data_IF_537784372919
#
_entry.id   IF_537784372919
#
_cell.length_a   1.000
_cell.length_b   1.000
_cell.length_c   1.000
_cell.angle_alpha   90.00
_cell.angle_beta   90.00
_cell.angle_gamma   90.00
#
_symmetry.space_group_name_H-M   'P 1'
#
loop_
_entity.id
_entity.type
_entity.pdbx_description
1 polymer ?
#
# COMPACT_ATOMS: atom_id res chain seq x y z
N UNK A 1 -64.60 -47.58 29.64
CA UNK A 1 -63.68 -48.02 28.59
C UNK A 1 -63.51 -47.10 27.08
N UNK A 2 -61.97 -46.75 27.14
CA UNK A 2 -61.82 -45.72 25.66
C UNK A 2 -62.31 -44.60 25.86
N UNK A 3 -61.30 -43.58 25.74
CA UNK A 3 -61.81 -41.91 25.65
C UNK A 3 -60.21 -41.26 25.85
N UNK A 4 -58.84 -41.97 25.75
CA UNK A 4 -57.75 -41.06 25.83
C UNK A 4 -56.66 -41.20 24.65
N UNK A 5 -56.97 -40.92 23.49
CA UNK A 5 -55.65 -41.50 22.61
C UNK A 5 -55.29 -40.51 21.08
N UNK A 6 -56.50 -39.12 21.31
CA UNK A 6 -56.30 -38.31 20.30
C UNK A 6 -55.59 -36.98 20.23
N UNK A 7 -55.04 -36.72 21.77
CA UNK A 7 -54.41 -35.65 22.16
C UNK A 7 -52.88 -35.71 21.49
N UNK A 8 -52.19 -37.04 21.18
CA UNK A 8 -50.53 -36.85 21.55
C UNK A 8 -49.90 -36.80 20.10
N UNK A 9 -51.15 -36.77 19.12
CA UNK A 9 -50.91 -36.47 17.30
C UNK A 9 -50.12 -34.82 17.51
N UNK A 10 -50.56 -33.86 17.78
CA UNK A 10 -50.30 -32.57 17.72
C UNK A 10 -49.56 -32.28 18.13
N UNK A 11 -48.86 -32.16 19.35
CA UNK A 11 -47.57 -31.56 19.82
C UNK A 11 -46.17 -32.20 18.99
N UNK A 12 -46.29 -33.30 18.68
CA UNK A 12 -45.26 -33.77 17.86
C UNK A 12 -44.68 -32.81 16.56
N UNK A 13 -45.58 -32.07 15.93
CA UNK A 13 -45.66 -31.46 14.46
C UNK A 13 -44.69 -29.94 15.11
N UNK A 14 -45.21 -29.00 15.87
CA UNK A 14 -44.62 -28.45 15.85
C UNK A 14 -43.25 -27.88 16.69
N UNK A 15 -42.80 -28.74 17.05
CA UNK A 15 -41.52 -29.18 17.17
C UNK A 15 -40.23 -29.32 15.91
N UNK A 16 -40.47 -29.84 14.52
CA UNK A 16 -39.69 -29.75 13.73
C UNK A 16 -39.82 -28.66 12.65
N UNK A 17 -40.83 -27.91 13.00
CA UNK A 17 -40.64 -26.28 12.07
C UNK A 17 -39.89 -25.00 12.86
N UNK A 18 -40.15 -25.32 14.02
CA UNK A 18 -38.43 -24.59 14.75
C UNK A 18 -36.93 -24.53 14.69
N UNK A 19 -36.84 -26.16 14.39
CA UNK A 19 -35.57 -26.19 14.41
C UNK A 19 -35.09 -25.91 13.07
N UNK A 20 -35.92 -25.40 11.76
CA UNK A 20 -35.16 -25.49 10.48
C UNK A 20 -34.95 -23.96 10.03
N UNK A 21 -34.81 -22.90 11.23
CA UNK A 21 -35.03 -21.30 11.41
C UNK A 21 -33.74 -20.96 11.94
N UNK A 22 -32.79 -21.61 12.45
CA UNK A 22 -31.32 -20.79 13.25
C UNK A 22 -30.52 -21.75 12.06
N UNK A 23 -30.79 -21.01 10.81
CA UNK A 23 -29.42 -21.01 9.87
C UNK A 23 -28.27 -19.81 11.34
N UNK A 24 -27.08 -20.33 10.54
CA UNK A 24 -26.28 -19.52 12.42
C UNK A 24 -25.52 -18.56 10.79
N UNK A 25 -26.66 -17.49 11.55
CA UNK A 25 -25.95 -16.72 10.86
C UNK A 25 -24.68 -15.39 12.22
N UNK A 26 -23.61 -16.30 11.21
CA UNK A 26 -22.28 -15.95 12.13
C UNK A 26 -21.42 -16.67 12.04
N UNK A 27 -21.33 -17.32 10.60
CA UNK A 27 -20.07 -17.16 10.16
C UNK A 27 -19.70 -15.94 9.99
N UNK A 28 -18.52 -15.56 10.90
CA UNK A 28 -17.57 -14.75 10.96
C UNK A 28 -17.13 -14.73 9.44
N UNK A 29 -17.31 -13.79 8.81
CA UNK A 29 -16.68 -13.92 7.40
C UNK A 29 -14.75 -13.82 7.85
N UNK A 30 -13.84 -14.79 7.16
CA UNK A 30 -12.71 -14.84 7.36
C UNK A 30 -12.47 -13.89 7.57
N UNK A 31 -11.95 -13.17 8.96
CA UNK A 31 -11.23 -12.44 9.05
C UNK A 31 -10.12 -12.14 7.56
N UNK A 32 -9.92 -11.52 6.95
CA UNK A 32 -9.19 -11.41 6.28
C UNK A 32 -7.40 -11.45 6.45
N UNK A 33 -6.97 -12.45 6.08
CA UNK A 33 -5.38 -12.46 6.70
C UNK A 33 -4.59 -11.32 5.75
N UNK A 34 -5.44 -10.55 5.24
CA UNK A 34 -4.61 -9.25 4.91
C UNK A 34 -4.60 -8.31 6.00
N UNK A 35 -4.36 -8.62 7.37
CA UNK A 35 -3.86 -8.16 8.10
C UNK A 35 -2.39 -8.29 8.38
N UNK A 36 -1.74 -9.40 7.45
CA UNK A 36 -0.14 -9.64 7.16
C UNK A 36 0.39 -8.85 6.15
N UNK A 37 -0.37 -8.13 5.06
CA UNK A 37 0.22 -7.71 3.60
C UNK A 37 2.00 -6.51 4.27
N UNK A 38 2.84 -7.41 4.04
CA UNK A 38 4.20 -6.22 4.66
C UNK A 38 4.62 -5.82 3.11
N UNK A 39 4.78 -4.24 3.62
CA UNK A 39 4.89 -3.70 2.23
C UNK A 39 6.25 -3.36 1.92
N UNK A 40 6.28 -3.17 0.57
CA UNK A 40 7.48 -3.05 -0.41
C UNK A 40 7.67 -4.67 -1.46
N UNK A 41 8.32 -4.81 -1.71
CA UNK A 41 8.76 -6.04 -2.71
C UNK A 41 8.04 -7.24 -2.48
N UNK A 42 7.95 -7.75 -0.98
CA UNK A 42 6.87 -8.79 -0.86
C UNK A 42 5.46 -8.62 -0.89
N UNK A 43 4.97 -6.94 -1.28
CA UNK A 43 3.58 -7.00 -1.65
C UNK A 43 3.90 -7.72 -2.91
N UNK A 44 4.56 -6.71 -3.45
CA UNK A 44 4.74 -6.96 -5.16
C UNK A 44 4.93 -8.42 -5.55
N UNK A 45 5.16 -9.17 -5.19
CA UNK A 45 5.37 -10.97 -5.37
C UNK A 45 4.21 -11.33 -5.00
N UNK A 46 3.23 -10.65 -4.38
CA UNK A 46 2.02 -11.36 -4.67
C UNK A 46 0.90 -10.71 -5.87
N UNK A 47 0.59 -11.09 -6.96
CA UNK A 47 -0.67 -10.32 -8.13
C UNK A 47 -1.39 -10.93 -7.82
N UNK A 48 -2.06 -11.69 -7.05
CA UNK A 48 -3.76 -12.66 -6.72
C UNK A 48 -3.84 -11.39 -5.51
N UNK A 49 -3.34 -10.51 -4.95
CA UNK A 49 -3.94 -9.40 -4.09
C UNK A 49 -4.26 -8.18 -5.11
N UNK A 50 -3.80 -8.41 -6.02
CA UNK A 50 -4.00 -6.84 -6.36
C UNK A 50 -5.38 -6.22 -6.72
N UNK A 51 -6.29 -7.24 -6.80
CA UNK A 51 -7.77 -6.68 -6.80
C UNK A 51 -8.42 -6.70 -5.66
N UNK A 52 -7.62 -6.41 -4.39
CA UNK A 52 -7.93 -6.20 -2.92
C UNK A 52 -7.50 -4.85 -2.56
N UNK A 53 -8.64 -4.44 -1.90
CA UNK A 53 -7.70 -3.40 -0.70
C UNK A 53 -6.67 -3.31 -0.45
N UNK A 54 -5.88 -1.88 0.12
CA UNK A 54 -4.88 -2.11 0.70
C UNK A 54 -5.40 -2.22 2.17
N UNK A 55 -4.13 -2.61 2.91
CA UNK A 55 -4.72 -2.58 4.01
C UNK A 55 -5.02 -0.92 4.81
N UNK A 56 -6.04 -1.41 5.95
CA UNK A 56 -6.20 0.26 6.73
C UNK A 56 -4.67 0.79 7.23
N UNK A 57 -5.36 2.23 6.89
CA UNK A 57 -4.29 3.34 7.01
C UNK A 57 -3.33 2.66 6.24
N UNK A 58 -3.37 2.33 4.86
CA UNK A 58 -2.45 2.66 4.44
C UNK A 58 -2.24 4.10 3.44
N UNK A 59 -1.98 4.87 3.34
CA UNK A 59 -2.05 6.33 2.10
C UNK A 59 -0.61 6.18 0.78
N UNK A 60 -1.77 6.44 -0.15
CA UNK A 60 -0.88 6.63 -1.08
C UNK A 60 -0.49 7.77 -1.49
N UNK A 61 1.05 8.30 -1.47
CA UNK A 61 1.47 9.40 -1.36
C UNK A 61 2.67 9.28 -2.93
N UNK A 62 2.47 10.78 -3.46
CA UNK A 62 3.48 10.71 -4.68
C UNK A 62 3.88 12.35 -4.41
N UNK A 63 4.87 12.16 -4.81
CA UNK A 63 5.68 13.71 -4.97
C UNK A 63 6.53 13.70 -6.46
N UNK A 64 6.48 14.92 -6.92
CA UNK A 64 6.83 15.10 -8.35
C UNK A 64 7.51 16.56 -8.04
N UNK A 65 8.44 16.59 -8.85
CA UNK A 65 8.13 17.69 -9.40
C UNK A 65 7.27 18.76 -10.49
N UNK A 66 7.10 19.97 -10.08
CA UNK A 66 6.08 20.60 -10.98
C UNK A 66 6.16 21.51 -11.00
N UNK A 67 5.60 22.47 -11.73
CA UNK A 67 5.70 24.16 -11.69
C UNK A 67 4.56 24.52 -10.91
N UNK A 68 4.71 25.22 -9.88
CA UNK A 68 3.74 25.74 -8.78
C UNK A 68 2.97 26.98 -9.07
N UNK A 69 3.27 27.00 -10.43
CA UNK A 69 2.15 28.47 -10.97
C UNK A 69 1.42 28.07 -11.74
N UNK A 70 1.20 26.65 -12.20
CA UNK A 70 0.38 26.15 -12.98
C UNK A 70 0.75 25.80 -14.69
N UNK A 71 1.59 26.75 -14.74
CA UNK A 71 1.87 26.41 -15.99
C UNK A 71 2.66 25.41 -16.47
N UNK A 72 2.76 25.05 -17.66
CA UNK A 72 3.40 23.95 -18.42
C UNK A 72 5.22 23.87 -18.14
N UNK A 73 5.59 24.28 -16.87
CA UNK A 73 7.40 24.01 -16.71
C UNK A 73 7.49 23.36 -15.63
N UNK A 74 7.36 22.25 -15.95
CA UNK A 74 7.28 20.87 -14.14
C UNK A 74 9.43 20.35 -14.50
N UNK A 75 9.78 20.65 -15.88
CA UNK A 75 10.89 20.54 -16.30
C UNK A 75 12.04 21.33 -15.54
N UNK A 76 12.07 22.36 -14.62
CA UNK A 76 12.56 23.35 -14.46
C UNK A 76 13.69 22.36 -13.18
N UNK A 77 14.98 22.72 -13.41
CA UNK A 77 15.71 22.02 -12.00
C UNK A 77 15.46 22.42 -10.69
N UNK A 78 15.26 23.95 -10.83
CA UNK A 78 14.81 24.68 -9.31
C UNK A 78 13.78 23.84 -8.83
N UNK A 79 12.49 23.54 -9.65
CA UNK A 79 11.54 22.51 -9.10
C UNK A 79 12.08 21.20 -8.84
N UNK A 80 12.96 20.24 -9.17
CA UNK A 80 13.31 19.55 -8.89
C UNK A 80 14.07 19.02 -7.44
N UNK A 81 15.00 20.09 -7.17
CA UNK A 81 15.60 20.40 -6.16
C UNK A 81 14.78 20.61 -4.89
N UNK A 82 14.25 20.04 -4.10
CA UNK A 82 13.53 20.78 -2.55
C UNK A 82 14.53 21.39 -1.88
N UNK A 83 15.81 21.32 -1.47
CA UNK A 83 16.63 22.10 -0.69
C UNK A 83 17.92 20.96 -0.87
N UNK A 84 19.45 22.03 -0.43
CA UNK A 84 20.13 21.36 -0.06
C UNK A 84 20.96 21.22 1.23
N UNK A 85 21.50 20.47 1.34
CA UNK A 85 21.63 19.64 3.11
C UNK A 85 22.48 20.57 3.22
N UNK A 86 22.97 20.10 4.68
CA UNK A 86 24.77 20.56 5.05
C UNK A 86 26.05 20.42 4.41
N UNK A 87 25.82 18.83 3.77
CA UNK A 87 26.89 18.69 2.89
C UNK A 87 27.00 19.02 1.61
N UNK A 88 26.10 19.53 1.28
CA UNK A 88 25.80 20.28 -0.35
C UNK A 88 25.04 19.48 -0.72
N UNK A 89 24.48 18.20 -0.28
CA UNK A 89 23.82 17.34 -1.39
C UNK A 89 22.48 17.91 -1.92
N UNK A 90 21.70 17.79 -3.36
CA UNK A 90 20.45 18.36 -3.06
C UNK A 90 19.53 17.38 -3.53
N UNK A 91 18.51 17.09 -2.44
CA UNK A 91 17.51 16.57 -2.06
C UNK A 91 16.56 16.63 -2.95
N UNK A 92 15.83 16.05 -3.44
CA UNK A 92 14.57 15.46 -4.06
C UNK A 92 13.86 14.67 -4.06
N UNK A 93 13.38 14.50 -2.69
CA UNK A 93 13.00 13.32 -2.10
C UNK A 93 13.51 13.49 -0.62
N UNK A 94 12.70 13.77 0.28
CA UNK A 94 12.86 13.66 2.12
C UNK A 94 10.94 13.61 1.97
N UNK A 95 10.87 12.58 3.27
CA UNK A 95 9.69 12.31 4.03
C UNK A 95 10.06 11.32 5.56
N UNK A 96 9.35 11.76 6.25
CA UNK A 96 9.26 10.88 7.23
C UNK A 96 8.03 9.90 7.87
N UNK A 97 8.30 8.89 8.57
CA UNK A 97 7.42 7.98 9.02
C UNK A 97 7.67 6.50 8.00
N UNK A 98 7.09 5.68 8.38
CA UNK A 98 7.11 4.27 7.85
C UNK A 98 6.85 3.95 6.65
N UNK A 99 7.06 3.39 5.45
CA UNK A 99 6.75 3.54 4.46
C UNK A 99 7.19 2.83 3.13
N UNK A 100 7.09 2.81 2.20
CA UNK A 100 8.32 2.31 0.91
C UNK A 100 8.14 2.97 -0.37
N UNK A 101 9.17 3.00 -1.36
CA UNK A 101 8.89 4.22 -2.16
C UNK A 101 8.95 2.99 -3.36
N UNK A 102 7.82 2.78 -3.94
CA UNK A 102 7.49 1.92 -5.23
C UNK A 102 7.96 2.12 -5.92
N UNK A 103 7.86 3.04 -6.47
CA UNK A 103 8.22 4.21 -7.71
C UNK A 103 9.58 4.95 -7.61
N UNK A 104 10.21 5.38 -8.24
CA UNK A 104 10.97 6.72 -8.73
C UNK A 104 11.08 6.35 -10.12
N UNK A 105 10.53 7.93 -11.05
CA UNK A 105 10.83 7.91 -12.44
C UNK A 105 11.76 9.26 -12.44
N UNK A 106 12.46 9.41 -13.58
CA UNK A 106 12.98 10.65 -13.99
C UNK A 106 13.21 10.85 -15.34
N UNK A 107 12.79 12.06 -15.55
CA UNK A 107 13.24 12.13 -17.12
C UNK A 107 14.02 13.55 -17.17
N UNK A 108 15.48 12.59 -18.37
CA UNK A 108 16.36 13.42 -18.30
C UNK A 108 16.59 13.87 -19.88
N UNK A 109 16.88 14.87 -19.95
CA UNK A 109 17.36 15.38 -21.54
C UNK A 109 18.99 14.74 -21.94
N UNK A 110 19.32 14.43 -22.90
CA UNK A 110 20.65 13.92 -22.76
C UNK A 110 21.45 14.81 -22.72
N UNK A 111 21.28 16.31 -23.27
CA UNK A 111 21.82 17.38 -22.59
C UNK A 111 22.49 17.80 -21.57
N UNK A 112 21.13 17.30 -20.35
CA UNK A 112 21.26 17.77 -19.19
C UNK A 112 21.27 16.42 -18.47
N UNK A 113 22.06 15.54 -18.98
CA UNK A 113 22.14 14.27 -17.99
C UNK A 113 22.70 14.95 -16.82
N UNK A 114 22.37 14.25 -15.51
CA UNK A 114 22.98 14.70 -13.91
C UNK A 114 24.45 13.65 -14.12
N UNK A 115 25.59 14.91 -13.94
CA UNK A 115 26.96 14.17 -13.47
C UNK A 115 26.83 14.03 -12.05
N UNK A 116 26.81 12.92 -11.44
CA UNK A 116 26.62 12.33 -10.26
C UNK A 116 26.29 11.50 -9.47
N UNK A 117 26.08 10.60 -7.92
CA UNK A 117 25.59 10.02 -7.85
C UNK A 117 24.34 9.90 -7.12
N UNK A 118 23.47 9.03 -7.28
CA UNK A 118 21.96 8.74 -6.31
C UNK A 118 22.33 7.95 -4.98
N UNK A 119 22.14 8.66 -3.93
CA UNK A 119 22.30 8.20 -2.79
C UNK A 119 20.80 8.16 -2.15
N UNK A 120 20.90 7.24 -1.45
CA UNK A 120 19.84 6.78 -0.45
C UNK A 120 20.09 7.04 1.33
N UNK A 121 19.52 7.58 1.92
CA UNK A 121 19.75 7.72 3.55
C UNK A 121 18.17 6.97 3.91
N UNK A 122 18.22 6.33 5.20
CA UNK A 122 17.10 5.73 5.72
C UNK A 122 17.33 6.02 6.96
N UNK A 123 16.17 5.91 7.80
CA UNK A 123 16.02 6.17 9.26
C UNK A 123 17.52 6.84 10.14
N UNK A 124 17.35 8.07 9.88
CA UNK A 124 18.48 9.00 10.22
C UNK A 124 20.49 8.58 9.63
N UNK A 125 20.39 7.97 9.19
CA UNK A 125 21.67 7.08 9.11
C UNK A 125 22.76 7.88 8.37
N UNK A 126 23.96 7.89 9.04
CA UNK A 126 24.72 8.94 8.33
C UNK A 126 25.95 8.54 7.45
N UNK A 127 25.64 7.77 7.08
CA UNK A 127 25.86 7.19 5.87
C UNK A 127 24.49 6.27 4.74
N UNK A 128 24.92 6.76 3.31
CA UNK A 128 24.01 6.57 2.48
C UNK A 128 24.17 4.97 2.25
N UNK A 129 23.29 3.83 2.13
CA UNK A 129 23.12 3.07 2.18
C UNK A 129 22.78 2.15 0.66
N UNK A 130 22.81 3.14 -0.03
CA UNK A 130 22.56 2.86 -1.60
C UNK A 130 23.14 4.30 -1.52
N UNK A 131 24.52 3.81 -2.78
CA UNK A 131 25.16 5.55 -3.25
C UNK A 131 25.69 4.49 -4.56
N UNK A 132 25.37 5.15 -5.47
CA UNK A 132 25.59 4.93 -6.99
C UNK A 132 25.99 5.81 -8.01
N UNK A 133 26.49 5.36 -9.15
CA UNK A 133 26.46 6.47 -10.59
C UNK A 133 25.27 6.75 -10.90
N UNK A 134 24.62 8.04 -11.20
CA UNK A 134 23.57 8.01 -11.69
C UNK A 134 23.08 6.92 -12.86
N UNK A 135 23.60 6.55 -13.76
CA UNK A 135 23.73 6.22 -15.40
C UNK A 135 23.58 4.63 -14.63
N UNK A 136 24.40 3.95 -13.72
CA UNK A 136 24.61 2.81 -12.90
C UNK A 136 22.72 2.95 -12.18
N UNK A 137 22.37 3.33 -11.85
CA UNK A 137 21.30 3.46 -10.78
C UNK A 137 20.40 2.80 -12.04
N UNK A 138 20.39 3.69 -13.01
CA UNK A 138 19.42 3.37 -14.09
C UNK A 138 19.40 2.44 -15.35
N UNK A 139 20.44 1.76 -15.29
CA UNK A 139 20.80 0.96 -16.11
C UNK A 139 19.95 -0.67 -16.25
N UNK A 140 18.94 -1.17 -15.20
CA UNK A 140 18.28 -1.99 -15.27
C UNK A 140 17.56 -2.17 -15.98
#
# INVERSE_FOLDING_TARGET
>A
MIRNIVKIKAAILSFVLLAVLVLPVGAAAPKSTVDNILPGLKTLEHPEILPLFLPDGTVTRQINNYDPSGKNDDGKWSYFVKYTDTNGEKVFFDEYGPGCLYRLQMNVWVQAMPKGRIKFYFDDEKKPRLDMDFNEFWSG
#
